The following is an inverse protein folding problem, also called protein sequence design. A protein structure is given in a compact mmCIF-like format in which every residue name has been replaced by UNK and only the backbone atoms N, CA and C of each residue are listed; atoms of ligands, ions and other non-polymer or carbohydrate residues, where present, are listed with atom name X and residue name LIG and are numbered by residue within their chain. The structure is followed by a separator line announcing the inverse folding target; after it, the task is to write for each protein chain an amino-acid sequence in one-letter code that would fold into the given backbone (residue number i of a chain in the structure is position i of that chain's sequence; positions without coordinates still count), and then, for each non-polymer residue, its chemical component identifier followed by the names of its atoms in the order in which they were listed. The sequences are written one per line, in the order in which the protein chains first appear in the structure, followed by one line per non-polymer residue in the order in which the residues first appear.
data_IF_077160354521
#
_entry.id   IF_077160354521
#
_cell.length_a   1.000
_cell.length_b   1.000
_cell.length_c   1.000
_cell.angle_alpha   90.00
_cell.angle_beta   90.00
_cell.angle_gamma   90.00
#
_symmetry.space_group_name_H-M   'P 1'
#
loop_
_entity.id
_entity.type
_entity.pdbx_description
1 polymer ?
#
# COMPACT_ATOMS: atom_id res chain seq x y z
N UNK A 1 -6.14 22.24 -10.75
CA UNK A 1 -7.11 22.92 -12.09
C UNK A 1 -6.24 22.67 -13.25
N UNK A 2 -5.34 21.67 -13.41
CA UNK A 2 -4.60 21.39 -14.97
C UNK A 2 -4.78 19.78 -15.03
N UNK A 3 -5.45 18.80 -14.41
CA UNK A 3 -5.14 17.29 -14.55
C UNK A 3 -7.05 17.84 -15.96
N UNK A 4 -6.26 16.88 -17.09
CA UNK A 4 -7.21 16.45 -18.30
C UNK A 4 -7.61 14.74 -18.16
N UNK A 5 -8.70 14.56 -19.24
CA UNK A 5 -8.47 12.95 -19.54
C UNK A 5 -8.75 13.41 -20.80
N UNK A 6 -8.49 12.07 -21.85
CA UNK A 6 -8.18 12.11 -23.40
C UNK A 6 -9.22 11.85 -23.74
N UNK A 7 -9.80 12.05 -24.71
CA UNK A 7 -11.52 12.23 -25.46
C UNK A 7 -11.36 10.46 -25.87
N UNK A 8 -10.11 9.88 -25.92
CA UNK A 8 -10.06 8.53 -26.68
C UNK A 8 -10.66 8.02 -24.89
N UNK A 9 -10.60 8.32 -24.06
CA UNK A 9 -10.92 7.42 -23.09
C UNK A 9 -12.11 7.20 -23.07
N UNK A 10 -13.48 8.18 -23.52
CA UNK A 10 -14.78 7.74 -24.09
C UNK A 10 -15.42 6.66 -25.15
N UNK A 11 -14.20 6.61 -26.32
CA UNK A 11 -14.33 5.60 -27.42
C UNK A 11 -13.71 3.56 -26.72
N UNK A 12 -12.64 4.25 -25.62
CA UNK A 12 -12.34 3.30 -24.92
C UNK A 12 -13.18 2.29 -24.17
N UNK A 13 -14.04 2.90 -23.31
CA UNK A 13 -15.08 2.57 -22.73
C UNK A 13 -16.36 1.75 -22.96
N UNK A 14 -17.04 2.16 -24.40
CA UNK A 14 -17.57 1.68 -25.31
C UNK A 14 -18.18 0.05 -25.16
N UNK A 15 -16.68 -0.33 -25.00
CA UNK A 15 -16.17 -2.01 -24.83
C UNK A 15 -16.84 -2.75 -24.15
N UNK A 16 -17.02 -1.63 -22.68
CA UNK A 16 -17.08 -2.21 -21.44
C UNK A 16 -18.48 -3.30 -21.36
N UNK A 17 -18.50 -4.11 -21.68
CA UNK A 17 -20.09 -5.11 -21.18
C UNK A 17 -20.81 -4.66 -20.28
N UNK A 18 -19.91 -4.38 -18.84
CA UNK A 18 -20.75 -4.46 -17.76
C UNK A 18 -21.25 -3.08 -17.26
N UNK A 19 -22.19 -2.95 -17.61
CA UNK A 19 -22.98 -1.65 -17.16
C UNK A 19 -23.00 -0.55 -15.98
N UNK A 20 -22.62 -1.33 -14.93
CA UNK A 20 -22.15 -0.92 -13.84
C UNK A 20 -20.74 -0.36 -13.78
N UNK A 21 -19.47 -0.94 -14.25
CA UNK A 21 -18.31 -0.31 -14.69
C UNK A 21 -18.51 0.83 -15.76
N UNK A 22 -19.20 0.30 -16.60
CA UNK A 22 -19.32 1.40 -18.04
C UNK A 22 -20.50 2.50 -16.95
N UNK A 23 -21.36 2.91 -16.27
CA UNK A 23 -21.61 3.87 -15.90
C UNK A 23 -20.36 4.46 -14.56
N UNK A 24 -19.78 3.86 -13.68
CA UNK A 24 -18.79 4.33 -13.32
C UNK A 24 -17.14 4.92 -13.76
N UNK A 25 -17.33 4.11 -14.75
CA UNK A 25 -15.78 4.81 -16.04
C UNK A 25 -16.58 6.17 -16.51
N UNK A 26 -17.88 6.48 -17.12
CA UNK A 26 -18.17 7.39 -17.83
C UNK A 26 -18.36 8.63 -16.48
N UNK A 27 -18.86 8.58 -15.41
CA UNK A 27 -18.66 9.10 -14.30
C UNK A 27 -17.53 9.53 -14.14
N UNK A 28 -16.64 9.24 -13.96
CA UNK A 28 -15.51 9.40 -13.45
C UNK A 28 -14.74 10.47 -14.76
N UNK A 29 -14.92 10.12 -16.22
CA UNK A 29 -14.14 10.82 -16.88
C UNK A 29 -15.17 11.93 -17.18
N UNK A 30 -16.42 12.23 -17.33
CA UNK A 30 -17.29 13.65 -16.78
C UNK A 30 -16.58 14.62 -16.03
N UNK A 31 -16.57 13.90 -14.68
CA UNK A 31 -15.60 14.55 -13.64
C UNK A 31 -14.25 15.79 -14.02
N UNK A 32 -13.64 14.80 -14.32
CA UNK A 32 -12.79 15.59 -14.91
C UNK A 32 -12.54 16.45 -15.65
N UNK A 33 -13.44 16.30 -17.17
CA UNK A 33 -13.61 16.54 -18.45
C UNK A 33 -14.30 18.13 -17.76
N UNK A 34 -15.23 17.97 -16.68
CA UNK A 34 -15.99 19.47 -16.43
C UNK A 34 -15.76 19.80 -15.40
N UNK A 35 -14.34 19.34 -15.42
CA UNK A 35 -13.30 20.01 -14.10
C UNK A 35 -13.94 20.06 -12.65
N UNK A 36 -14.74 18.70 -12.10
CA UNK A 36 -15.14 18.42 -10.80
C UNK A 36 -14.07 18.41 -10.57
N UNK A 37 -12.92 18.89 -9.84
CA UNK A 37 -11.75 18.11 -9.24
C UNK A 37 -12.28 17.84 -7.90
N UNK A 38 -12.44 16.84 -6.87
CA UNK A 38 -12.74 16.61 -5.46
C UNK A 38 -11.18 15.70 -4.79
N UNK A 39 -11.10 16.45 -3.73
CA UNK A 39 -10.11 15.29 -2.89
C UNK A 39 -10.25 15.75 -1.48
N UNK A 40 -10.23 14.66 -0.74
CA UNK A 40 -10.26 14.36 0.73
C UNK A 40 -9.28 13.67 1.32
N UNK A 41 -9.17 13.60 2.95
CA UNK A 41 -7.96 12.85 3.74
C UNK A 41 -9.13 12.33 4.13
N UNK A 42 -8.93 10.83 4.25
CA UNK A 42 -10.15 10.16 4.96
C UNK A 42 -9.27 9.98 6.97
N UNK A 43 -10.55 10.28 7.32
CA UNK A 43 -10.37 10.36 9.03
C UNK A 43 -9.82 9.07 9.30
N UNK A 44 -10.17 7.30 8.87
CA UNK A 44 -9.86 6.76 9.31
C UNK A 44 -8.13 5.72 8.80
N UNK A 45 -7.72 5.97 7.82
CA UNK A 45 -6.33 5.90 7.50
C UNK A 45 -5.40 6.86 6.92
N UNK A 46 -6.04 7.89 6.93
CA UNK A 46 -5.51 9.12 6.76
C UNK A 46 -5.47 8.93 4.99
N UNK A 47 -5.81 7.91 4.26
CA UNK A 47 -5.21 8.03 2.94
C UNK A 47 -6.13 8.86 2.15
N UNK A 48 -5.40 9.64 0.92
CA UNK A 48 -5.29 10.82 0.03
C UNK A 48 -6.42 10.23 -1.00
N UNK A 49 -7.49 10.91 -0.90
CA UNK A 49 -9.07 10.23 -2.07
C UNK A 49 -9.10 11.72 -2.77
N UNK A 50 -9.32 11.41 -4.24
CA UNK A 50 -9.35 12.21 -5.37
C UNK A 50 -9.79 11.55 -6.38
N UNK A 51 -10.31 12.56 -7.75
CA UNK A 51 -10.34 12.00 -9.22
C UNK A 51 -9.39 10.87 -9.54
N UNK A 52 -8.41 11.36 -9.20
CA UNK A 52 -7.26 10.35 -9.95
C UNK A 52 -7.60 8.77 -8.87
N UNK A 53 -7.35 8.76 -7.77
CA UNK A 53 -7.32 7.63 -7.09
C UNK A 53 -8.24 6.70 -6.98
N UNK A 54 -9.55 7.27 -7.53
CA UNK A 54 -11.02 6.46 -7.20
C UNK A 54 -10.96 6.48 -9.20
N UNK A 55 -10.57 6.85 -10.24
CA UNK A 55 -10.47 6.36 -11.30
C UNK A 55 -9.87 5.02 -12.20
N UNK A 56 -10.68 4.46 -12.37
CA UNK A 56 -10.30 2.95 -12.58
C UNK A 56 -9.39 2.63 -13.28
N UNK A 57 -8.50 1.19 -13.11
CA UNK A 57 -6.91 1.61 -13.44
C UNK A 57 -7.03 1.72 -14.78
N UNK A 58 -7.74 0.94 -15.36
CA UNK A 58 -7.55 1.36 -17.48
C UNK A 58 -7.97 2.34 -17.62
N UNK A 59 -8.24 3.41 -17.06
CA UNK A 59 -8.24 4.89 -17.58
C UNK A 59 -7.07 5.77 -17.18
N UNK A 60 -6.25 5.17 -16.29
CA UNK A 60 -5.13 6.23 -16.33
C UNK A 60 -4.26 6.54 -17.04
N UNK A 61 -4.12 5.51 -18.49
CA UNK A 61 -3.00 5.98 -19.83
C UNK A 61 -3.63 7.32 -19.88
N UNK A 62 -5.17 7.54 -20.11
CA UNK A 62 -5.67 8.86 -20.49
C UNK A 62 -5.28 10.12 -19.63
N UNK A 63 -5.16 9.93 -18.70
CA UNK A 63 -4.91 11.38 -17.85
C UNK A 63 -3.44 11.84 -18.06
N UNK A 64 -3.05 13.24 -18.34
CA UNK A 64 -2.39 14.39 -18.01
C UNK A 64 -2.19 15.45 -16.99
N UNK A 65 -1.36 15.74 -16.58
CA UNK A 65 -1.24 17.42 -15.77
C UNK A 65 -0.61 17.60 -16.35
N UNK A 66 -0.86 19.08 -16.41
CA UNK A 66 0.08 20.14 -17.39
C UNK A 66 0.22 20.03 -19.01
N UNK A 67 -0.47 18.74 -19.02
CA UNK A 67 -0.24 18.40 -20.75
C UNK A 67 0.72 17.05 -20.87
N UNK A 68 1.44 16.74 -19.64
CA UNK A 68 2.15 15.33 -19.72
C UNK A 68 1.15 14.35 -19.08
N UNK A 69 1.84 13.13 -19.39
CA UNK A 69 1.34 11.83 -19.06
C UNK A 69 2.21 11.29 -17.76
N UNK A 70 1.81 10.70 -16.95
CA UNK A 70 1.59 10.52 -15.78
C UNK A 70 2.23 8.92 -16.13
N UNK A 71 3.53 8.34 -15.03
CA UNK A 71 4.07 7.09 -14.59
C UNK A 71 3.74 7.23 -12.78
N UNK A 72 3.57 5.54 -12.83
CA UNK A 72 3.58 5.44 -11.45
C UNK A 72 4.95 5.02 -10.98
N UNK A 73 5.30 5.24 -9.87
CA UNK A 73 6.42 4.92 -9.34
C UNK A 73 5.80 4.16 -7.76
N UNK A 74 5.94 2.63 -7.81
CA UNK A 74 5.28 1.92 -6.77
C UNK A 74 6.06 0.89 -5.75
N UNK A 75 5.89 1.08 -4.31
CA UNK A 75 6.70 0.42 -3.88
C UNK A 75 6.03 -0.86 -3.49
N UNK A 76 7.26 -1.90 -4.00
CA UNK A 76 6.83 -3.31 -3.84
C UNK A 76 6.99 -3.43 -2.82
N UNK A 77 5.84 -4.87 -2.91
CA UNK A 77 5.41 -5.53 -1.07
C UNK A 77 4.90 -4.41 -0.01
N UNK A 78 4.25 -3.24 -0.73
CA UNK A 78 4.81 -2.33 0.74
C UNK A 78 3.99 -2.62 1.81
N UNK A 79 2.78 -3.38 1.92
CA UNK A 79 2.09 -4.03 3.12
C UNK A 79 2.94 -5.06 3.56
N UNK A 80 4.12 -5.83 3.77
CA UNK A 80 4.91 -6.54 4.02
C UNK A 80 6.14 -5.57 4.52
N UNK A 81 6.71 -4.96 3.75
CA UNK A 81 7.52 -3.76 4.09
C UNK A 81 7.58 -2.99 5.14
N UNK A 82 5.91 -2.37 5.07
CA UNK A 82 5.65 -1.29 6.07
C UNK A 82 5.66 -2.58 6.96
N UNK A 83 5.06 -3.23 7.47
CA UNK A 83 4.84 -4.48 8.61
C UNK A 83 6.05 -4.76 9.02
N UNK A 84 7.27 -4.67 8.50
CA UNK A 84 8.51 -4.85 9.10
C UNK A 84 8.78 -3.76 10.50
N UNK A 85 8.43 -2.55 10.35
CA UNK A 85 8.43 -2.14 11.38
C UNK A 85 8.07 -2.48 12.98
N UNK A 86 6.40 -3.28 12.48
CA UNK A 86 6.16 -3.71 13.94
C UNK A 86 6.77 -5.13 14.19
N UNK A 87 8.77 -5.40 13.91
CA UNK A 87 8.63 -6.45 14.18
C UNK A 87 10.34 -5.59 14.89
N UNK A 88 10.54 -4.55 14.21
CA UNK A 88 11.68 -4.04 14.23
C UNK A 88 11.79 -3.04 15.07
N UNK A 89 11.05 -1.69 14.84
CA UNK A 89 10.60 -0.54 15.58
C UNK A 89 8.93 0.25 15.59
N UNK A 90 8.34 -0.69 16.45
CA UNK A 90 7.04 -0.90 16.94
C UNK A 90 7.00 1.21 17.39
N UNK A 91 7.98 1.61 17.66
CA UNK A 91 7.18 2.89 18.85
C UNK A 91 7.35 3.82 17.22
N UNK A 92 7.75 3.72 16.11
CA UNK A 92 7.78 4.67 15.05
C UNK A 92 6.33 4.71 14.64
N UNK A 93 6.05 3.77 14.75
CA UNK A 93 4.26 3.47 13.96
C UNK A 93 3.35 3.66 15.16
N UNK A 94 3.61 3.58 16.35
CA UNK A 94 2.81 3.66 17.57
C UNK A 94 2.02 4.95 17.53
N UNK A 95 2.40 6.43 17.32
CA UNK A 95 1.96 7.41 16.98
C UNK A 95 1.20 8.18 15.82
N UNK A 96 0.83 6.59 15.46
CA UNK A 96 0.06 6.87 13.85
C UNK A 96 -1.12 5.95 14.00
N UNK A 97 -1.42 5.18 15.02
CA UNK A 97 -2.51 4.60 15.70
C UNK A 97 -3.41 5.50 16.16
N UNK A 98 -4.32 5.29 15.62
CA UNK A 98 -5.82 6.52 15.72
C UNK A 98 -6.50 6.24 17.43
N UNK A 99 -6.12 4.78 18.02
CA UNK A 99 -6.68 4.77 19.22
C UNK A 99 -5.74 4.83 20.45
N UNK A 100 -5.92 5.51 21.04
CA UNK A 100 -4.65 5.69 22.03
C UNK A 100 -4.47 4.51 23.05
N UNK A 101 -5.10 3.78 23.13
CA UNK A 101 -4.75 2.76 24.14
C UNK A 101 -4.02 1.40 23.08
N UNK A 102 -4.42 1.31 21.61
CA UNK A 102 -3.57 0.39 20.88
C UNK A 102 -2.32 1.34 20.55
N UNK A 103 -2.12 2.31 20.52
CA UNK A 103 -0.83 3.40 20.25
C UNK A 103 0.12 2.81 21.34
N UNK A 104 -0.26 2.96 22.64
CA UNK A 104 0.07 2.65 23.91
C UNK A 104 0.80 0.96 24.07
N UNK A 105 -0.31 0.53 23.28
CA UNK A 105 0.41 -1.37 23.37
C UNK A 105 1.33 -1.07 21.90
N UNK A 106 1.15 -0.57 21.26
CA UNK A 106 2.25 -0.83 19.88
C UNK A 106 3.89 -0.22 20.31
N UNK A 107 3.25 0.68 20.98
CA UNK A 107 4.75 1.55 22.05
C UNK A 107 5.21 0.71 22.75
N UNK A 108 4.80 0.16 23.59
CA UNK A 108 5.11 -1.10 24.57
C UNK A 108 6.23 -2.10 23.84
N UNK A 109 5.79 -2.43 22.89
CA UNK A 109 5.84 -3.87 22.12
C UNK A 109 7.61 -3.32 21.91
N UNK A 110 8.71 -4.38 22.25
CA UNK A 110 9.90 -4.63 22.34
C UNK A 110 9.99 -4.93 20.81
N UNK A 111 11.42 -4.33 19.94
CA UNK A 111 12.27 -5.01 18.75
C UNK A 111 12.47 -6.35 19.07
N UNK A 112 12.16 -7.18 18.25
CA UNK A 112 12.40 -8.16 18.13
C UNK A 112 13.47 -9.07 17.01
N UNK A 113 14.44 -9.97 17.21
CA UNK A 113 15.26 -10.74 16.14
C UNK A 113 15.31 -12.33 16.42
N UNK A 114 15.01 -12.93 15.49
CA UNK A 114 15.21 -14.30 15.43
C UNK A 114 15.73 -14.47 13.93
N UNK A 115 15.85 -16.03 13.52
CA UNK A 115 16.21 -16.34 12.47
C UNK A 115 15.15 -16.37 11.48
N UNK A 116 13.80 -16.01 11.51
CA UNK A 116 12.66 -16.68 10.74
C UNK A 116 12.03 -15.10 10.56
N UNK A 117 12.49 -13.71 11.61
CA UNK A 117 12.44 -12.64 11.24
C UNK A 117 13.55 -11.87 10.02
N UNK A 118 14.86 -12.69 10.62
CA UNK A 118 15.73 -11.71 9.41
C UNK A 118 15.54 -12.50 8.10
N UNK A 119 15.24 -13.55 7.92
CA UNK A 119 14.34 -14.66 6.55
C UNK A 119 13.00 -13.81 6.19
N UNK A 120 12.36 -13.49 6.87
CA UNK A 120 10.81 -12.88 6.85
C UNK A 120 11.46 -11.07 5.88
N UNK A 121 12.35 -10.82 6.55
CA UNK A 121 12.77 -9.45 5.89
C UNK A 121 13.58 -9.67 4.95
N UNK A 122 14.49 -10.62 4.97
CA UNK A 122 15.09 -10.64 3.81
C UNK A 122 14.34 -10.96 2.33
N UNK A 123 13.29 -11.79 2.32
CA UNK A 123 11.86 -12.16 1.51
C UNK A 123 11.28 -10.70 0.61
N UNK A 124 10.92 -10.04 2.12
CA UNK A 124 9.80 -8.77 1.49
C UNK A 124 10.19 -7.63 0.39
N UNK A 125 12.16 -7.30 1.64
CA UNK A 125 13.23 -6.22 0.94
C UNK A 125 13.54 -7.02 -1.00
N UNK A 126 13.56 -8.42 -0.75
CA UNK A 126 14.44 -8.75 -2.42
C UNK A 126 13.14 -8.90 -3.51
N UNK A 127 11.93 -8.95 -2.73
CA UNK A 127 10.47 -8.78 -3.66
C UNK A 127 10.05 -9.67 -3.43
N UNK A 128 10.62 -11.26 -3.03
CA UNK A 128 9.96 -12.50 -3.38
C UNK A 128 9.32 -13.31 -2.68
N UNK A 129 9.03 -12.85 -1.12
CA UNK A 129 8.16 -13.32 0.01
C UNK A 129 6.70 -14.33 -0.46
N UNK A 130 6.46 -13.29 -1.85
CA UNK A 130 5.07 -14.18 -2.15
C UNK A 130 5.78 -15.66 -3.00
N UNK A 131 6.23 -15.37 -3.91
CA UNK A 131 7.05 -16.43 -4.72
C UNK A 131 7.89 -18.06 -3.35
N UNK A 132 8.36 -17.09 -2.59
CA UNK A 132 8.80 -18.33 -1.32
C UNK A 132 7.33 -19.04 -0.84
N UNK A 133 6.22 -18.20 -0.50
CA UNK A 133 5.17 -18.47 -0.30
C UNK A 133 4.19 -19.70 -1.21
N UNK A 134 4.37 -19.31 -2.57
CA UNK A 134 3.81 -20.13 -3.45
C UNK A 134 4.74 -21.48 -3.58
N UNK A 135 5.92 -21.36 -3.74
CA UNK A 135 6.51 -23.03 -3.66
C UNK A 135 5.97 -23.15 -1.86
N UNK A 136 5.91 -22.78 -0.61
CA UNK A 136 6.08 -23.43 0.46
C UNK A 136 4.12 -23.51 0.73
N UNK A 137 3.35 -23.27 0.08
CA UNK A 137 1.64 -23.68 -0.41
C UNK A 137 1.84 -25.03 -1.35
N UNK A 138 2.36 -25.11 -2.46
CA UNK A 138 2.69 -26.03 -3.57
C UNK A 138 3.27 -27.77 -2.55
N UNK A 139 4.22 -26.86 -2.08
CA UNK A 139 4.91 -28.23 -0.66
C UNK A 139 3.42 -29.00 -0.57
N UNK A 140 2.69 -28.21 0.27
CA UNK A 140 0.98 -29.14 0.74
C UNK A 140 -0.12 -29.08 0.10
N UNK A 141 -0.32 -29.24 -1.18
CA UNK A 141 -0.64 -29.20 -2.23
C UNK A 141 -1.50 -28.31 -2.62
N UNK A 142 -1.21 -27.10 -2.44
CA UNK A 142 -2.34 -25.90 -2.65
C UNK A 142 -0.92 -24.98 -3.54
N UNK A 143 -1.58 -24.83 -4.79
CA UNK A 143 -1.46 -24.56 -5.93
C UNK A 143 -2.04 -23.39 -6.21
N UNK A 144 -1.34 -22.34 -6.08
CA UNK A 144 -1.61 -21.23 -6.53
C UNK A 144 -1.00 -19.95 -7.44
N UNK A 145 -1.30 -19.40 -8.17
CA UNK A 145 -1.13 -18.01 -8.76
C UNK A 145 -0.26 -17.00 -7.85
N UNK A 146 0.56 -16.20 -8.25
CA UNK A 146 1.30 -15.15 -7.41
C UNK A 146 0.30 -13.93 -6.94
N UNK A 147 -1.04 -13.66 -7.88
CA UNK A 147 -2.19 -13.24 -7.41
C UNK A 147 -2.88 -13.59 -6.51
N UNK A 148 -2.93 -15.31 -6.74
CA UNK A 148 -3.67 -16.06 -5.47
C UNK A 148 -2.85 -15.92 -4.44
N UNK A 149 -1.56 -15.85 -4.17
CA UNK A 149 -0.65 -15.86 -3.04
C UNK A 149 -1.16 -15.00 -1.90
N UNK A 150 -0.82 -13.61 -3.38
CA UNK A 150 -1.25 -12.03 -2.65
C UNK A 150 -2.28 -11.65 -1.75
N UNK A 151 -3.34 -12.75 -2.27
CA UNK A 151 -4.68 -13.10 -1.43
C UNK A 151 -4.63 -13.53 -0.08
N UNK A 152 -4.30 -14.48 -0.39
CA UNK A 152 -3.91 -15.54 1.02
C UNK A 152 -3.32 -14.69 1.53
N UNK A 153 -1.60 -13.90 1.44
CA UNK A 153 -0.72 -13.08 2.35
C UNK A 153 -1.90 -12.10 3.38
N UNK A 154 -2.68 -11.56 2.28
CA UNK A 154 -3.32 -10.20 2.85
C UNK A 154 -4.49 -10.80 4.07
N UNK A 155 -5.41 -12.18 3.76
CA UNK A 155 -5.86 -12.60 4.54
C UNK A 155 -5.20 -13.23 5.87
N UNK A 156 -3.58 -13.68 5.80
CA UNK A 156 -3.16 -13.90 7.15
C UNK A 156 -2.27 -13.16 7.86
N UNK A 157 -2.21 -11.82 7.06
CA UNK A 157 -2.55 -10.59 7.82
C UNK A 157 -3.18 -10.04 8.59
N UNK A 158 -4.38 -9.44 7.93
CA UNK A 158 -5.55 -9.12 8.13
C UNK A 158 -6.63 -9.58 8.69
N UNK A 159 -7.05 -10.69 8.76
CA UNK A 159 -8.23 -11.67 9.08
C UNK A 159 -7.82 -12.23 10.67
N UNK A 160 -9.21 -12.29 11.41
CA UNK A 160 -9.18 -12.00 12.72
C UNK A 160 -8.47 -13.21 13.49
N UNK A 161 -7.87 -13.40 14.47
CA UNK A 161 -6.92 -14.31 14.68
C UNK A 161 -7.70 -15.83 14.55
N UNK A 162 -8.95 -15.85 14.89
CA UNK A 162 -10.15 -16.73 14.91
C UNK A 162 -9.89 -17.77 13.78
N UNK A 163 -9.48 -17.26 12.48
CA UNK A 163 -9.01 -17.68 10.89
C UNK A 163 -8.22 -18.32 10.86
N UNK A 164 -7.73 -19.49 11.53
CA UNK A 164 -6.63 -20.59 10.96
C UNK A 164 -7.19 -21.27 10.04
N UNK A 165 -6.46 -21.10 8.79
CA UNK A 165 -6.44 -21.82 7.43
C UNK A 165 -5.66 -22.10 7.66
N UNK A 166 -5.60 -23.50 6.64
CA UNK A 166 -4.04 -23.93 6.26
C UNK A 166 -2.85 -23.00 5.71
N UNK A 167 -3.18 -22.37 4.59
CA UNK A 167 -2.77 -21.14 4.69
C UNK A 167 -1.71 -20.45 5.64
N UNK A 168 -2.41 -19.51 6.87
CA UNK A 168 -1.91 -19.62 8.22
C UNK A 168 -1.33 -20.29 8.79
N UNK A 169 -1.62 -21.36 8.31
CA UNK A 169 -0.98 -22.81 9.74
C UNK A 169 0.47 -22.80 8.80
N UNK A 170 1.02 -23.28 7.53
CA UNK A 170 2.36 -23.04 6.70
C UNK A 170 3.00 -21.76 7.24
N UNK A 171 2.24 -20.33 7.24
CA UNK A 171 3.06 -19.43 7.39
C UNK A 171 2.95 -19.66 9.04
N UNK A 172 2.64 -19.73 10.06
CA UNK A 172 2.85 -19.83 11.25
C UNK A 172 4.11 -20.47 11.27
N UNK A 173 4.14 -21.69 10.68
CA UNK A 173 5.20 -22.99 10.77
C UNK A 173 6.54 -22.37 10.39
N UNK A 174 6.74 -21.55 8.77
CA UNK A 174 7.40 -20.84 8.48
C UNK A 174 8.35 -19.63 9.05
N UNK A 175 7.46 -18.85 9.50
CA UNK A 175 7.58 -17.57 10.37
C UNK A 175 6.68 -17.42 11.92
N UNK A 176 6.97 -18.26 12.87
CA UNK A 176 6.52 -18.11 14.13
C UNK A 176 6.45 -17.01 14.80
N UNK A 177 7.39 -16.44 15.06
CA UNK A 177 8.04 -15.40 15.87
C UNK A 177 7.41 -14.33 15.22
N UNK A 178 7.55 -14.21 13.56
CA UNK A 178 6.91 -13.10 13.00
C UNK A 178 4.91 -13.14 13.07
N UNK A 179 4.55 -14.49 12.46
CA UNK A 179 3.20 -15.02 13.20
C UNK A 179 2.25 -14.23 14.26
N UNK A 180 3.74 -14.41 15.71
CA UNK A 180 3.16 -14.09 17.13
C UNK A 180 2.74 -12.93 17.35
N UNK A 181 3.65 -12.10 16.42
CA UNK A 181 3.84 -10.65 16.42
C UNK A 181 2.01 -9.81 16.23
N UNK A 182 2.35 -10.62 14.50
CA UNK A 182 1.00 -10.00 13.53
C UNK A 182 0.14 -10.28 14.67
N UNK A 183 -0.33 -11.61 15.55
CA UNK A 183 -1.61 -12.14 15.96
C UNK A 183 -1.88 -11.19 17.28
N UNK A 184 -0.72 -10.81 18.05
CA UNK A 184 -1.19 -9.74 19.31
C UNK A 184 -1.25 -8.27 18.15
N UNK A 185 -0.57 -8.22 17.38
CA UNK A 185 -0.84 -6.66 16.68
C UNK A 185 -2.52 -6.81 16.44
N UNK A 186 -2.93 -7.87 15.70
CA UNK A 186 -4.93 -8.43 15.43
C UNK A 186 -5.54 -7.92 16.22
N UNK A 187 -5.25 -8.79 17.90
CA UNK A 187 -5.49 -8.37 19.19
C UNK A 187 -6.18 -9.94 19.02
N UNK A 188 -7.75 -10.32 20.22
CA UNK A 188 -8.60 -10.84 19.94
C UNK A 188 -10.00 -10.67 19.66
N UNK A 189 -10.67 -11.35 19.51
CA UNK A 189 -12.32 -11.34 18.75
C UNK A 189 -13.46 -11.33 19.80
N UNK A 190 -13.18 -11.31 20.87
CA UNK A 190 -14.27 -12.02 22.07
C UNK A 190 -14.82 -10.43 23.05
N UNK A 191 -14.29 -9.23 22.83
CA UNK A 191 -14.54 -8.33 23.65
C UNK A 191 -15.51 -7.64 22.73
N UNK A 192 -16.34 -6.73 23.21
CA UNK A 192 -17.27 -5.72 22.80
C UNK A 192 -16.56 -4.51 22.49
N UNK A 193 -15.39 -4.72 22.66
CA UNK A 193 -14.46 -3.30 22.83
C UNK A 193 -13.72 -2.77 21.68
N UNK A 194 -13.97 -1.98 20.69
CA UNK A 194 -13.29 -1.48 19.81
C UNK A 194 -11.88 -1.72 19.65
N UNK A 195 -11.43 -1.77 20.78
CA UNK A 195 -9.84 -2.59 20.93
C UNK A 195 -9.34 -3.72 20.51
N UNK A 196 -10.66 -4.44 20.18
CA UNK A 196 -10.43 -6.13 19.88
C UNK A 196 -10.62 -6.17 18.46
N UNK A 197 -10.79 -5.16 17.23
CA UNK A 197 -11.19 -5.47 16.09
C UNK A 197 -9.81 -5.34 15.34
N UNK A 198 -10.03 -6.87 14.22
CA UNK A 198 -8.70 -6.85 13.45
C UNK A 198 -8.07 -6.10 12.22
N UNK A 199 -8.91 -5.26 11.98
CA UNK A 199 -8.88 -3.72 10.89
C UNK A 199 -7.84 -3.02 11.88
N UNK A 200 -7.80 -2.84 13.08
CA UNK A 200 -6.79 -1.89 13.19
C UNK A 200 -5.12 -2.43 12.96
N UNK A 201 -5.04 -3.42 12.87
CA UNK A 201 -3.72 -3.94 11.59
C UNK A 201 -3.77 -3.01 9.98
N UNK A 202 -4.29 -3.56 9.85
CA UNK A 202 -4.25 -3.08 8.42
C UNK A 202 -4.82 -1.26 8.25
N UNK A 203 -5.43 -0.44 9.00
CA UNK A 203 -5.71 0.72 9.29
C UNK A 203 -4.46 1.23 10.03
N UNK A 204 -3.53 0.77 10.62
CA UNK A 204 -2.33 1.22 11.31
C UNK A 204 -1.33 1.52 9.94
N UNK A 205 -1.30 0.10 9.44
CA UNK A 205 -0.09 0.38 7.98
C UNK A 205 -0.84 1.24 6.89
N UNK A 206 -2.20 1.01 6.45
CA UNK A 206 -2.36 1.87 5.69
C UNK A 206 -2.10 3.48 6.45
N UNK A 207 -2.45 4.05 7.71
CA UNK A 207 -1.75 4.91 7.97
C UNK A 207 0.03 5.37 8.13
N UNK A 208 0.42 4.50 8.66
CA UNK A 208 2.15 3.97 7.96
C UNK A 208 2.60 4.80 6.20
N UNK A 209 1.59 4.34 5.69
CA UNK A 209 1.86 4.26 3.79
C UNK A 209 1.10 5.89 3.77
N UNK A 210 -0.03 6.56 4.26
CA UNK A 210 -0.42 7.71 4.24
C UNK A 210 0.81 8.76 4.80
N UNK A 211 1.12 8.33 5.98
CA UNK A 211 2.41 9.14 6.57
C UNK A 211 3.23 9.41 5.68
N UNK A 212 4.21 8.56 5.02
CA UNK A 212 5.06 8.32 4.18
C UNK A 212 4.89 8.71 3.41
N UNK A 213 4.00 8.62 2.61
CA UNK A 213 4.02 9.57 1.10
C UNK A 213 3.65 10.76 1.28
N UNK A 214 2.39 11.08 1.79
CA UNK A 214 1.64 12.51 2.32
C UNK A 214 2.61 13.36 3.31
N UNK A 215 3.10 13.11 4.08
CA UNK A 215 3.56 13.76 5.64
C UNK A 215 5.10 13.63 4.85
N UNK A 216 5.99 12.82 4.32
CA UNK A 216 7.16 12.77 3.95
C UNK A 216 7.64 13.00 2.68
N UNK A 217 7.69 12.31 2.02
CA UNK A 217 8.47 11.76 0.47
C UNK A 217 7.36 13.03 -1.00
N UNK A 218 6.27 13.63 -0.27
CA UNK A 218 5.48 14.73 -1.53
C UNK A 218 6.10 15.81 -0.47
N UNK A 219 6.45 16.05 0.53
CA UNK A 219 6.43 17.57 0.81
C UNK A 219 8.21 17.12 0.38
N UNK A 220 8.63 16.42 1.11
CA UNK A 220 10.36 16.94 0.34
C UNK A 220 10.38 16.98 -1.07
N UNK A 221 9.70 16.23 -2.08
CA UNK A 221 9.40 16.04 -3.23
C UNK A 221 9.64 17.80 -3.89
N UNK A 222 8.07 18.29 -3.37
CA UNK A 222 8.21 20.32 -3.24
C UNK A 222 8.74 20.93 -3.30
N UNK A 223 9.26 20.60 -1.85
CA UNK A 223 10.25 21.57 -1.31
C UNK A 223 11.81 21.34 -2.15
N UNK A 224 12.39 20.39 -2.21
CA UNK A 224 13.35 20.44 -3.27
C UNK A 224 13.26 20.36 -4.75
N UNK A 225 12.28 20.60 -4.78
CA UNK A 225 11.73 20.45 -6.49
C UNK A 225 10.48 20.66 -7.30
N UNK A 226 10.10 22.30 -6.73
CA UNK A 226 8.84 22.82 -6.69
C UNK A 226 7.97 22.72 -8.15
N UNK A 227 9.17 22.80 -9.36
CA UNK A 227 7.63 22.23 -10.60
C UNK A 227 7.87 20.82 -10.92
N UNK A 228 8.20 19.99 -9.87
CA UNK A 228 7.96 18.41 -10.47
C UNK A 228 6.33 18.11 -10.29
N UNK A 229 6.05 17.14 -11.29
CA UNK A 229 4.63 16.75 -10.72
C UNK A 229 4.79 15.77 -10.16
N UNK A 230 4.18 15.90 -8.77
CA UNK A 230 3.84 14.43 -7.76
C UNK A 230 2.77 14.76 -7.21
N UNK A 231 1.73 13.21 -7.64
CA UNK A 231 0.83 12.92 -7.07
C UNK A 231 0.93 11.65 -6.45
N UNK A 232 0.00 11.23 -5.10
CA UNK A 232 -0.45 10.48 -4.71
C UNK A 232 -1.19 9.40 -5.17
N UNK A 233 -1.29 7.97 -5.30
CA UNK A 233 -1.84 6.76 -5.37
C UNK A 233 -2.02 5.81 -4.38
N UNK A 234 -2.41 6.02 -3.38
CA UNK A 234 -1.96 4.77 -2.38
C UNK A 234 -0.69 5.02 -1.95
N UNK A 235 -0.06 4.08 -2.58
CA UNK A 235 1.22 3.60 -1.61
C UNK A 235 2.36 3.84 -2.76
N UNK A 236 2.02 5.11 -4.02
CA UNK A 236 2.71 5.30 -4.90
C UNK A 236 2.75 6.69 -5.26
N UNK A 237 3.53 7.09 -5.97
CA UNK A 237 4.05 8.54 -6.10
C UNK A 237 3.69 8.31 -8.36
N UNK A 238 2.52 9.23 -8.53
CA UNK A 238 2.73 9.56 -9.71
C UNK A 238 3.35 10.59 -9.99
N UNK A 239 3.99 10.57 -11.28
CA UNK A 239 4.95 11.76 -12.05
C UNK A 239 4.81 11.65 -13.32
N UNK A 240 5.60 12.99 -14.15
CA UNK A 240 5.35 12.93 -15.18
C UNK A 240 6.19 11.50 -16.14
N UNK A 241 6.04 11.82 -17.06
CA UNK A 241 7.14 10.51 -18.11
C UNK A 241 8.32 11.04 -17.81
N UNK A 242 8.64 12.33 -18.08
CA UNK A 242 10.19 12.54 -18.25
C UNK A 242 11.07 11.61 -17.15
N UNK A 243 12.02 10.93 -17.67
CA UNK A 243 13.59 10.29 -16.90
C UNK A 243 13.99 11.06 -15.63
N UNK A 244 14.14 12.27 -15.94
CA UNK A 244 14.97 13.07 -15.08
C UNK A 244 13.78 12.90 -13.56
N UNK A 245 12.41 13.37 -14.00
CA UNK A 245 11.61 13.49 -12.76
C UNK A 245 10.62 11.89 -11.52
N UNK A 246 11.23 11.04 -13.15
CA UNK A 246 11.13 9.58 -12.61
C UNK A 246 12.48 9.41 -11.27
N UNK A 247 13.65 9.44 -11.92
CA UNK A 247 14.77 9.62 -11.20
C UNK A 247 14.74 10.28 -9.45
N UNK A 248 14.17 11.20 -9.93
CA UNK A 248 13.93 12.86 -9.01
C UNK A 248 13.10 11.95 -7.47
N UNK A 249 12.19 11.57 -8.00
CA UNK A 249 11.27 10.91 -7.54
C UNK A 249 11.26 9.40 -6.87
N UNK A 250 12.09 9.05 -7.52
CA UNK A 250 12.89 7.31 -6.97
C UNK A 250 13.45 7.55 -5.48
N UNK A 251 14.82 8.73 -6.47
CA UNK A 251 15.49 9.19 -4.87
C UNK A 251 15.21 9.44 -3.79
N UNK A 252 13.94 10.33 -3.67
CA UNK A 252 13.47 10.47 -2.79
C UNK A 252 12.50 9.59 -1.91
N UNK A 253 12.21 9.10 -2.24
CA UNK A 253 11.11 7.63 -2.25
C UNK A 253 11.99 7.16 -1.37
N UNK A 254 13.22 6.22 -2.12
CA UNK A 254 14.20 5.16 -1.32
C UNK A 254 14.71 6.25 -0.11
N UNK A 255 15.27 7.25 -0.23
CA UNK A 255 15.57 8.42 0.84
C UNK A 255 14.90 7.98 1.92
N UNK A 256 13.41 8.40 2.00
CA UNK A 256 12.39 8.53 2.91
C UNK A 256 11.84 7.27 3.53
N UNK A 257 11.69 6.47 2.68
CA UNK A 257 11.61 4.76 3.10
C UNK A 257 12.63 4.34 3.73
N UNK A 258 14.16 4.85 3.22
CA UNK A 258 15.10 4.08 4.16
C UNK A 258 14.85 4.33 5.58
N UNK A 259 15.33 5.90 5.77
CA UNK A 259 14.82 6.22 7.12
C UNK A 259 14.71 6.34 7.89
N UNK A 260 13.02 6.31 7.34
CA UNK A 260 11.69 5.70 7.84
C UNK A 260 12.09 4.16 8.53
N UNK A 261 11.60 2.91 7.79
CA UNK A 261 11.91 1.92 7.89
C UNK A 261 12.97 1.57 8.08
N UNK A 262 14.17 2.08 7.93
CA UNK A 262 15.41 1.12 8.19
C UNK A 262 15.82 0.24 7.09
N UNK A 263 15.35 -0.01 5.77
CA UNK A 263 15.03 -0.90 4.95
C UNK A 263 15.49 -0.25 3.49
N UNK A 264 15.80 -0.41 2.58
CA UNK A 264 16.18 -0.11 1.41
C UNK A 264 15.15 -0.78 0.59
N UNK A 265 14.03 0.24 0.14
CA UNK A 265 13.07 -0.55 -0.69
C UNK A 265 13.07 -0.97 -1.86
N UNK A 266 11.94 -2.04 -2.22
CA UNK A 266 12.23 -2.14 -4.33
C UNK A 266 10.98 -1.44 -4.66
N UNK A 267 11.64 -0.30 -5.74
CA UNK A 267 11.07 0.06 -6.44
C UNK A 267 10.56 -0.23 -7.83
N UNK A 268 9.08 -0.18 -8.04
CA UNK A 268 8.99 -0.28 -9.47
C UNK A 268 8.47 0.75 -10.37
N UNK A 269 8.59 0.78 -11.46
CA UNK A 269 7.75 1.80 -12.81
C UNK A 269 6.81 1.11 -13.45
N UNK A 270 5.37 1.71 -13.26
CA UNK A 270 4.55 1.05 -14.03
C UNK A 270 4.01 1.92 -15.13
N UNK A 271 4.42 2.30 -16.86
CA UNK A 271 3.06 3.08 -17.61
C UNK A 271 1.91 2.69 -16.77
N UNK A 272 0.98 3.58 -17.26
CA UNK A 272 -0.17 3.57 -16.54
C UNK A 272 -0.83 4.01 -17.95
#
# INVERSE_FOLDING_TARGET
RQMNIETESLSFIENIEDDNKFNAAMTSIYKIMNRDIFYSVDSTSGRYHSNLTNLPGYLREFITIHGQHLVNIDLKNSQPYLSTLLLTDPGKVAPLAKDRNFAMFVESLKSIESEDITKYKSLVISGQIYEYLMLKFADHGLHYTRRQVKRQFFIILFARNTIMNKQRRIFAELFPTVHERFSEIRGNSNSKNHFQNSKRFAILLQAVESHLILGRILPRVYAEYPGIIAVSIHDSVCTSLFTSDIETVKKIMIKELTDFVGLIPTLKTEKK
#
